data_IF_718562466569
#
_entry.id   IF_718562466569
#
_cell.length_a   1.000
_cell.length_b   1.000
_cell.length_c   1.000
_cell.angle_alpha   90.00
_cell.angle_beta   90.00
_cell.angle_gamma   90.00
#
_symmetry.space_group_name_H-M   'P 1'
#
loop_
_entity.id
_entity.type
_entity.pdbx_description
1 polymer ?
#
# COMPACT_ATOMS: atom_id res chain seq x y z
N UNK A 1 66.19 8.13 2.36
CA UNK A 1 64.99 8.87 2.21
C UNK A 1 64.19 7.94 0.93
N UNK A 2 62.83 7.94 2.31
CA UNK A 2 61.86 6.72 1.86
C UNK A 2 60.45 7.51 1.05
N UNK A 3 60.31 7.67 0.10
CA UNK A 3 58.89 8.19 -0.60
C UNK A 3 58.07 7.59 -0.13
N UNK A 4 56.91 8.28 0.93
CA UNK A 4 55.60 7.66 0.95
C UNK A 4 54.35 7.89 -0.17
N UNK A 5 53.55 6.96 -0.38
CA UNK A 5 52.96 7.14 -1.65
C UNK A 5 51.12 7.92 -0.83
N UNK A 6 51.31 9.50 -2.11
CA UNK A 6 50.14 10.23 -1.66
C UNK A 6 49.04 9.52 -2.22
N UNK A 7 48.50 8.62 -1.19
CA UNK A 7 46.45 8.40 -1.22
C UNK A 7 45.75 9.87 -1.73
N UNK A 8 45.66 9.40 -3.06
CA UNK A 8 44.27 10.75 -3.46
C UNK A 8 42.95 9.66 -3.33
N UNK A 9 42.44 10.50 -2.56
CA UNK A 9 40.82 10.32 -2.05
C UNK A 9 40.16 10.67 -3.41
N UNK A 10 39.88 9.75 -4.13
CA UNK A 10 38.99 10.73 -5.15
C UNK A 10 37.53 9.90 -4.51
N UNK A 11 37.13 11.30 -4.58
CA UNK A 11 35.55 12.00 -4.14
C UNK A 11 34.68 10.92 -5.00
N UNK A 12 34.36 9.29 -4.63
CA UNK A 12 33.64 8.90 -5.21
C UNK A 12 32.03 9.47 -5.08
N UNK A 13 31.66 10.72 -6.53
CA UNK A 13 30.64 11.44 -6.27
C UNK A 13 29.44 10.47 -6.82
N UNK A 14 28.35 9.92 -5.56
CA UNK A 14 27.61 9.00 -5.83
C UNK A 14 26.71 9.74 -7.02
N UNK A 15 26.11 9.11 -8.04
CA UNK A 15 25.65 9.03 -9.32
C UNK A 15 24.56 9.60 -9.31
N UNK A 16 23.61 8.91 -7.85
CA UNK A 16 21.69 9.12 -7.54
C UNK A 16 21.53 10.68 -6.54
N UNK A 17 23.06 11.31 -6.53
CA UNK A 17 22.50 12.58 -5.80
C UNK A 17 22.12 14.00 -6.74
N UNK A 18 21.84 13.68 -7.96
CA UNK A 18 21.11 14.70 -9.02
C UNK A 18 19.61 15.02 -9.02
N UNK A 19 19.09 13.76 -8.20
CA UNK A 19 17.51 14.02 -7.82
C UNK A 19 17.21 15.72 -7.04
N UNK A 20 16.82 16.19 -7.60
CA UNK A 20 16.05 17.42 -7.20
C UNK A 20 16.02 17.53 -5.51
N UNK A 21 16.59 18.41 -4.72
CA UNK A 21 15.89 18.41 -3.80
C UNK A 21 14.59 19.52 -3.26
N UNK A 22 13.63 19.13 -4.50
CA UNK A 22 12.28 19.80 -4.52
C UNK A 22 11.45 18.86 -5.62
N UNK A 23 9.93 18.42 -5.37
CA UNK A 23 9.19 17.62 -6.48
C UNK A 23 9.18 19.04 -7.64
N UNK A 24 8.85 18.12 -8.55
CA UNK A 24 8.54 19.66 -10.04
C UNK A 24 7.45 20.21 -9.88
N UNK A 25 7.66 20.87 -10.62
CA UNK A 25 6.55 22.27 -10.81
C UNK A 25 5.44 22.23 -10.83
N UNK A 26 4.77 21.07 -11.54
CA UNK A 26 3.89 20.50 -12.06
C UNK A 26 3.07 20.54 -11.18
N UNK A 27 3.42 19.81 -9.99
CA UNK A 27 3.29 19.65 -8.47
C UNK A 27 2.12 21.19 -8.01
N UNK A 28 3.17 22.28 -8.10
CA UNK A 28 2.97 23.31 -7.30
C UNK A 28 1.68 23.92 -8.45
N UNK A 29 1.96 23.91 -9.33
CA UNK A 29 0.88 24.08 -10.29
C UNK A 29 -0.79 23.95 -10.53
N UNK A 30 -0.53 22.26 -9.79
CA UNK A 30 -1.33 21.46 -9.98
C UNK A 30 -2.35 22.13 -8.40
N UNK A 31 -1.43 22.47 -7.21
CA UNK A 31 -1.86 22.35 -6.16
C UNK A 31 -2.17 24.31 -6.05
N UNK A 32 -2.33 24.81 -7.23
CA UNK A 32 -2.44 26.91 -7.31
C UNK A 32 -1.28 27.24 -6.40
N UNK A 33 -0.18 26.79 -5.82
CA UNK A 33 0.66 27.21 -4.95
C UNK A 33 2.28 27.68 -5.45
N UNK A 34 2.88 28.91 -4.73
CA UNK A 34 4.21 28.82 -5.08
C UNK A 34 4.89 27.57 -4.97
N UNK A 35 6.10 27.57 -5.56
CA UNK A 35 7.32 27.01 -5.01
C UNK A 35 8.08 27.05 -3.79
N UNK A 36 7.83 26.18 -2.78
CA UNK A 36 8.09 26.75 -1.22
C UNK A 36 9.27 26.08 -0.90
N UNK A 37 10.22 27.37 -0.57
CA UNK A 37 11.63 27.00 -0.03
C UNK A 37 11.72 26.02 1.23
N UNK A 38 12.87 25.07 1.55
CA UNK A 38 12.52 23.91 2.52
C UNK A 38 12.62 24.37 4.18
N UNK A 39 11.65 24.19 4.35
CA UNK A 39 11.29 25.04 5.94
C UNK A 39 9.86 25.62 6.34
N UNK A 40 9.62 25.91 4.43
CA UNK A 40 8.54 27.10 4.43
C UNK A 40 6.92 25.99 4.78
N UNK A 41 6.41 27.01 5.57
CA UNK A 41 4.57 25.90 6.08
C UNK A 41 3.90 26.81 4.66
N UNK A 42 3.15 26.15 4.20
CA UNK A 42 2.05 26.49 3.50
C UNK A 42 0.45 25.87 3.62
N UNK A 43 -0.44 26.90 2.77
CA UNK A 43 -2.05 26.11 3.56
C UNK A 43 -2.24 25.41 2.44
N UNK A 44 -2.92 24.33 2.21
CA UNK A 44 -3.83 23.42 1.45
C UNK A 44 -5.00 23.08 1.42
N UNK A 45 -6.25 24.29 1.34
CA UNK A 45 -7.53 23.33 1.69
C UNK A 45 -7.52 23.59 2.90
N UNK A 46 -6.86 24.66 4.22
CA UNK A 46 -7.49 24.70 5.22
C UNK A 46 -6.75 23.77 6.09
N UNK A 47 -5.31 22.62 5.07
CA UNK A 47 -4.21 22.58 6.21
C UNK A 47 -2.59 22.40 6.16
N UNK A 48 -2.23 22.33 7.09
CA UNK A 48 -1.05 22.83 6.85
C UNK A 48 0.20 22.04 6.53
N UNK A 49 1.30 22.43 5.56
CA UNK A 49 1.98 21.55 5.27
C UNK A 49 3.36 22.40 5.41
N UNK A 50 4.43 21.82 5.73
CA UNK A 50 6.09 22.10 5.87
C UNK A 50 6.52 21.17 4.52
N UNK A 51 7.11 22.26 3.78
CA UNK A 51 8.37 22.13 2.54
C UNK A 51 9.65 21.25 3.59
N UNK A 52 9.74 20.41 3.27
CA UNK A 52 11.11 19.19 4.50
C UNK A 52 11.50 18.30 3.15
N UNK A 53 13.12 18.52 2.83
CA UNK A 53 13.93 17.53 1.94
C UNK A 53 12.77 17.46 0.65
N UNK A 54 12.35 18.45 0.19
CA UNK A 54 11.55 17.82 -1.39
C UNK A 54 10.50 17.35 -1.32
N UNK A 55 9.87 16.99 0.31
CA UNK A 55 8.64 16.48 0.01
C UNK A 55 7.97 17.64 0.83
N UNK A 56 6.36 17.40 0.64
CA UNK A 56 5.41 18.42 1.59
C UNK A 56 4.98 17.50 2.32
N UNK A 57 4.89 17.89 3.79
CA UNK A 57 4.78 16.58 5.02
C UNK A 57 3.08 17.54 5.31
N UNK A 58 2.21 17.26 5.42
CA UNK A 58 0.75 17.35 6.73
C UNK A 58 1.23 17.42 7.91
N UNK A 59 0.40 18.06 8.63
CA UNK A 59 0.64 18.49 9.76
C UNK A 59 -0.60 18.16 10.66
N UNK A 60 -1.67 17.74 10.15
CA UNK A 60 -2.50 16.72 10.68
C UNK A 60 -2.52 16.22 12.06
N UNK A 61 -3.20 16.73 13.36
CA UNK A 61 -3.50 15.83 14.40
C UNK A 61 -4.36 14.72 13.48
N UNK A 62 -3.88 13.46 14.06
CA UNK A 62 -4.39 12.43 13.87
C UNK A 62 -5.30 11.24 15.00
N UNK A 63 -6.16 10.77 14.98
CA UNK A 63 -6.92 10.08 15.53
C UNK A 63 -5.69 9.07 16.40
N UNK A 64 -5.61 8.72 17.75
CA UNK A 64 -4.93 7.51 17.94
C UNK A 64 -4.49 6.71 17.26
N UNK A 65 -5.78 5.84 16.78
CA UNK A 65 -5.83 5.14 16.04
C UNK A 65 -5.04 5.01 14.97
N UNK A 66 -5.01 5.89 14.12
CA UNK A 66 -4.38 6.18 12.98
C UNK A 66 -2.84 6.83 13.07
N UNK A 67 -2.98 7.65 14.11
CA UNK A 67 -1.41 7.30 14.30
C UNK A 67 -0.67 6.47 14.63
N UNK A 68 -0.86 5.56 15.78
CA UNK A 68 -0.58 4.20 15.40
C UNK A 68 0.14 3.29 14.66
N UNK A 69 -1.12 3.29 13.36
CA UNK A 69 -1.23 3.09 12.06
C UNK A 69 0.01 3.57 11.22
N UNK A 70 0.28 4.90 11.42
CA UNK A 70 0.66 5.32 10.74
C UNK A 70 2.55 5.01 11.08
N UNK A 71 2.72 5.12 12.45
CA UNK A 71 3.94 4.70 13.15
C UNK A 71 4.16 2.65 12.66
N UNK A 72 3.09 2.31 12.54
CA UNK A 72 3.26 0.38 12.18
C UNK A 72 4.07 0.48 10.78
N UNK A 73 3.37 1.31 9.93
CA UNK A 73 3.70 1.53 8.10
C UNK A 73 5.09 1.95 7.79
N UNK A 74 5.10 2.70 9.27
CA UNK A 74 6.70 3.39 9.12
C UNK A 74 7.79 2.91 9.38
N UNK A 75 7.52 2.11 10.44
CA UNK A 75 8.70 0.84 10.49
C UNK A 75 8.33 0.25 9.93
N UNK A 76 7.45 -0.74 9.43
CA UNK A 76 7.15 -1.77 8.27
C UNK A 76 8.12 -1.60 6.65
N UNK A 77 7.49 -0.85 6.28
CA UNK A 77 8.22 -0.21 5.11
C UNK A 77 9.82 0.49 5.32
N UNK A 78 10.38 0.78 6.47
CA UNK A 78 11.80 0.96 6.71
C UNK A 78 12.45 -0.09 7.03
N UNK A 79 12.10 -1.52 7.11
CA UNK A 79 12.55 -2.99 6.69
C UNK A 79 12.64 -3.39 5.36
N UNK A 80 13.76 -2.79 4.30
CA UNK A 80 13.59 -3.47 2.88
C UNK A 80 14.20 -4.23 3.03
N UNK A 81 14.84 -5.33 3.83
CA UNK A 81 15.46 -6.63 3.08
C UNK A 81 14.08 -7.26 3.62
N UNK A 82 12.62 -7.08 4.12
CA UNK A 82 11.93 -7.99 4.22
C UNK A 82 11.07 -7.56 2.70
N UNK A 83 11.26 -7.14 1.63
CA UNK A 83 10.60 -6.54 0.86
C UNK A 83 11.01 -6.39 -0.68
N UNK A 84 12.17 -6.44 -0.49
CA UNK A 84 13.23 -6.31 -1.42
C UNK A 84 13.82 -7.30 -2.35
N UNK A 85 13.69 -8.49 -1.76
CA UNK A 85 13.96 -9.86 -2.62
C UNK A 85 13.59 -10.07 -4.13
N UNK A 86 14.21 -10.19 -4.94
CA UNK A 86 13.42 -11.12 -6.23
C UNK A 86 12.42 -11.94 -6.25
N UNK A 87 12.13 -12.76 -5.42
CA UNK A 87 11.39 -13.72 -5.18
C UNK A 87 10.28 -12.56 -4.40
N UNK A 88 9.95 -12.13 -3.61
CA UNK A 88 8.74 -11.41 -3.13
C UNK A 88 8.46 -10.37 -4.16
N UNK A 89 9.20 -9.58 -5.11
CA UNK A 89 8.65 -8.51 -5.88
C UNK A 89 7.80 -9.72 -7.27
N UNK A 90 8.75 -10.79 -7.55
CA UNK A 90 7.63 -11.23 -8.76
C UNK A 90 6.30 -11.73 -7.82
N UNK A 91 6.15 -12.18 -6.71
CA UNK A 91 5.16 -12.65 -6.01
C UNK A 91 4.15 -11.27 -6.25
N UNK A 92 4.74 -10.30 -5.92
CA UNK A 92 3.50 -8.96 -5.92
C UNK A 92 3.31 -8.65 -6.97
N UNK A 93 3.95 -8.60 -8.03
CA UNK A 93 3.78 -8.41 -9.56
C UNK A 93 2.75 -9.67 -10.22
N UNK A 94 3.19 -10.96 -9.82
CA UNK A 94 1.85 -12.00 -10.03
C UNK A 94 0.70 -11.42 -9.37
N UNK A 95 0.34 -11.28 -8.24
CA UNK A 95 -0.21 -10.54 -7.44
C UNK A 95 -1.33 -9.66 -7.88
N UNK A 96 -0.60 -8.45 -8.11
CA UNK A 96 -1.61 -8.01 -8.65
C UNK A 96 -1.90 -7.59 -10.11
N UNK A 97 -0.96 -8.41 -11.04
CA UNK A 97 -1.79 -8.68 -12.70
C UNK A 97 -3.22 -9.79 -12.35
N UNK A 98 -2.95 -11.05 -11.21
CA UNK A 98 -4.23 -11.57 -11.17
C UNK A 98 -5.47 -11.28 -10.80
N UNK A 99 -5.22 -9.51 -9.87
CA UNK A 99 -6.61 -8.60 -9.55
C UNK A 99 -6.80 -7.77 -10.58
N UNK A 100 -5.89 -6.93 -11.03
CA UNK A 100 -5.86 -5.83 -11.98
C UNK A 100 -6.01 -6.03 -13.26
N UNK A 101 -5.30 -7.26 -13.58
CA UNK A 101 -5.14 -7.77 -15.21
C UNK A 101 -3.77 -6.72 -15.35
N UNK A 102 -3.28 -7.06 -16.08
CA UNK A 102 -2.08 -6.69 -17.28
C UNK A 102 -2.20 -5.13 -17.59
N UNK A 103 -1.90 -4.32 -16.64
CA UNK A 103 -2.08 -2.82 -17.16
C UNK A 103 -1.29 -2.38 -17.84
N UNK A 104 -0.15 -2.90 -17.52
CA UNK A 104 1.62 -2.54 -18.21
C UNK A 104 1.62 -1.99 -19.62
N UNK A 105 0.61 -3.86 -20.66
CA UNK A 105 0.06 -3.40 -21.99
C UNK A 105 -1.29 -2.83 -22.12
N UNK A 106 -1.83 -2.36 -21.51
CA UNK A 106 -2.94 -1.69 -21.74
C UNK A 106 -2.94 -0.65 -22.28
N UNK A 107 -3.84 -0.14 -23.41
CA UNK A 107 -3.92 1.63 -23.55
C UNK A 107 -4.85 2.37 -22.69
N UNK A 108 -5.57 1.59 -21.94
CA UNK A 108 -6.51 2.54 -21.30
C UNK A 108 -6.02 3.85 -20.09
N UNK A 109 -4.63 3.97 -19.95
CA UNK A 109 -3.73 5.16 -19.59
C UNK A 109 -3.62 6.03 -20.49
N UNK A 110 -3.98 5.67 -21.97
CA UNK A 110 -3.79 6.75 -22.98
C UNK A 110 -5.30 7.62 -23.27
N UNK A 111 -6.37 7.07 -22.96
CA UNK A 111 -7.44 7.25 -22.70
C UNK A 111 -7.73 8.96 -22.21
N UNK A 112 -6.80 8.97 -21.33
CA UNK A 112 -6.96 10.15 -20.29
C UNK A 112 -5.64 11.36 -20.94
N UNK A 113 -5.27 10.88 -21.94
CA UNK A 113 -4.75 12.22 -23.08
C UNK A 113 -3.21 11.56 -22.98
N UNK A 114 -2.33 12.77 -22.53
CA UNK A 114 -0.60 12.75 -22.48
C UNK A 114 -0.85 13.57 -20.70
N UNK A 115 0.11 12.60 -20.54
CA UNK A 115 0.34 12.81 -18.96
C UNK A 115 -0.64 12.61 -18.24
N UNK A 116 -1.30 11.77 -18.18
CA UNK A 116 -2.14 11.68 -17.03
C UNK A 116 -2.11 11.94 -15.35
N UNK A 117 -2.61 12.58 -14.78
CA UNK A 117 -2.51 12.76 -13.23
C UNK A 117 -2.53 11.14 -12.57
N UNK A 118 -1.80 10.62 -12.15
CA UNK A 118 -2.49 9.26 -10.94
C UNK A 118 -1.72 9.45 -9.86
N UNK A 119 -2.87 9.12 -8.85
CA UNK A 119 -2.93 9.24 -7.46
C UNK A 119 -2.79 8.36 -6.83
N UNK A 120 -1.10 8.10 -6.37
CA UNK A 120 -1.04 6.25 -5.59
C UNK A 120 -1.76 6.30 -4.22
N UNK A 121 -2.50 6.76 -3.27
CA UNK A 121 -3.27 6.47 -2.36
C UNK A 121 -2.78 5.77 -1.14
N UNK A 122 -1.62 6.01 -0.58
CA UNK A 122 -1.42 5.08 0.67
C UNK A 122 -0.32 3.91 -0.69
N UNK A 123 1.04 4.91 -1.05
CA UNK A 123 1.84 4.42 -1.83
C UNK A 123 2.98 3.29 -1.11
N UNK A 124 3.10 3.58 0.31
CA UNK A 124 3.47 2.71 1.74
C UNK A 124 5.34 3.34 0.70
N UNK A 125 6.21 1.84 0.81
CA UNK A 125 7.37 1.96 -0.08
C UNK A 125 7.07 1.76 -1.81
N UNK A 126 6.55 2.46 -2.45
CA UNK A 126 6.48 2.40 -3.94
C UNK A 126 6.14 1.27 -4.71
N UNK A 127 5.88 0.07 -3.91
CA UNK A 127 6.35 -1.31 -4.54
C UNK A 127 5.36 -1.90 -5.37
N UNK A 128 4.15 -1.83 -4.78
CA UNK A 128 2.54 -2.16 -5.97
C UNK A 128 2.50 -1.29 -7.10
N UNK A 129 2.68 -0.08 -6.98
CA UNK A 129 2.89 0.76 -8.22
C UNK A 129 3.63 0.66 -9.08
N UNK A 130 5.03 0.32 -8.71
CA UNK A 130 6.49 0.45 -9.62
C UNK A 130 6.39 -1.32 -10.50
N UNK A 131 5.69 -2.23 -9.49
CA UNK A 131 5.46 -3.37 -9.89
C UNK A 131 4.26 -4.02 -11.19
N UNK A 132 3.01 -3.01 -10.70
CA UNK A 132 1.77 -3.18 -11.68
C UNK A 132 2.44 -2.18 -12.43
N UNK A 133 2.25 -1.08 -12.68
CA UNK A 133 2.42 -0.44 -13.48
C UNK A 133 3.53 0.00 -14.31
N UNK A 134 4.71 -0.36 -13.62
CA UNK A 134 6.29 -0.17 -14.45
C UNK A 134 6.37 0.74 -15.52
N UNK A 135 6.75 0.53 -16.63
CA UNK A 135 7.55 1.93 -17.20
C UNK A 135 6.71 2.97 -17.83
N UNK A 136 5.03 2.73 -17.84
CA UNK A 136 3.93 3.56 -17.86
C UNK A 136 4.01 4.47 -17.70
N UNK A 137 4.26 4.01 -15.97
CA UNK A 137 4.61 6.10 -15.26
C UNK A 137 5.77 6.68 -15.53
N UNK A 138 6.50 6.46 -16.63
CA UNK A 138 7.39 7.95 -17.06
C UNK A 138 6.29 8.13 -17.99
N UNK A 139 5.20 8.29 -18.66
CA UNK A 139 4.38 8.70 -19.29
C UNK A 139 3.44 9.37 -18.72
N UNK A 140 3.49 9.84 -17.30
CA UNK A 140 2.20 9.82 -16.55
C UNK A 140 3.41 10.91 -15.21
N UNK A 141 1.89 11.59 -14.95
CA UNK A 141 2.12 12.59 -13.59
C UNK A 141 1.82 11.79 -12.39
N UNK A 142 2.98 11.05 -11.97
CA UNK A 142 2.71 10.07 -10.78
C UNK A 142 2.68 10.84 -9.61
N UNK A 143 1.74 11.08 -8.62
CA UNK A 143 1.87 11.24 -7.25
C UNK A 143 1.31 10.56 -6.06
N UNK A 144 2.91 9.71 -5.06
CA UNK A 144 2.60 9.21 -4.61
C UNK A 144 1.73 9.68 -3.24
N UNK A 145 0.57 9.48 -2.12
CA UNK A 145 0.38 9.92 -1.39
C UNK A 145 0.85 8.98 -0.10
N UNK A 146 1.34 9.01 1.37
CA UNK A 146 1.04 8.19 2.25
C UNK A 146 1.19 9.08 3.59
N UNK A 147 0.67 8.31 4.79
CA UNK A 147 0.42 9.00 6.06
C UNK A 147 1.53 8.89 6.89
N UNK A 148 2.77 7.75 6.20
CA UNK A 148 3.95 7.39 6.96
C UNK A 148 5.29 7.82 6.46
N UNK A 149 6.08 7.52 7.41
CA UNK A 149 7.49 8.29 6.60
C UNK A 149 7.64 6.74 5.47
N UNK A 150 7.43 5.87 5.42
CA UNK A 150 7.18 5.36 4.45
C UNK A 150 7.54 6.22 2.78
N UNK A 151 7.23 7.07 2.78
CA UNK A 151 7.38 7.88 1.75
C UNK A 151 8.52 8.35 1.18
N UNK A 152 9.57 8.30 2.23
CA UNK A 152 10.68 8.33 2.10
C UNK A 152 11.77 7.37 1.42
N UNK A 153 11.29 6.20 1.38
CA UNK A 153 11.45 5.02 0.82
C UNK A 153 11.15 4.97 -0.24
N UNK A 154 10.10 5.32 -0.58
CA UNK A 154 9.51 5.38 -2.17
C UNK A 154 10.04 6.89 -2.75
N UNK A 155 10.58 7.19 -2.54
CA UNK A 155 11.12 8.75 -3.40
C UNK A 155 12.27 8.18 -3.07
N UNK A 156 12.89 7.55 -2.23
CA UNK A 156 14.76 6.49 -3.18
C UNK A 156 14.38 5.23 -4.14
N UNK A 157 13.24 4.70 -3.74
CA UNK A 157 13.18 3.61 -4.92
C UNK A 157 12.52 4.00 -6.04
N UNK A 158 11.93 4.83 -6.35
CA UNK A 158 11.57 5.24 -7.44
C UNK A 158 12.76 6.08 -8.09
N UNK A 159 13.84 6.34 -7.53
CA UNK A 159 15.10 7.25 -8.02
C UNK A 159 16.19 6.06 -8.03
N UNK A 160 16.34 5.25 -7.29
CA UNK A 160 16.95 3.78 -7.96
C UNK A 160 16.76 2.94 -8.74
N UNK A 161 15.28 3.15 -9.42
CA UNK A 161 14.56 2.96 -10.39
C UNK A 161 14.67 3.09 -11.63
N UNK A 162 14.82 4.88 -11.55
CA UNK A 162 15.12 5.89 -13.07
C UNK A 162 13.54 6.15 -13.14
N UNK A 163 12.77 6.17 -12.25
CA UNK A 163 11.40 5.96 -12.67
C UNK A 163 10.65 7.40 -12.28
N UNK A 164 9.85 8.65 -12.84
CA UNK A 164 10.02 9.76 -12.28
C UNK A 164 8.77 9.58 -10.99
N UNK A 165 8.63 9.86 -10.40
CA UNK A 165 8.10 10.05 -9.12
C UNK A 165 7.48 11.63 -7.87
N UNK A 166 6.95 11.84 -7.65
CA UNK A 166 6.41 12.94 -7.44
C UNK A 166 5.95 12.66 -5.62
N UNK A 167 6.00 13.06 -4.67
CA UNK A 167 5.77 12.70 -3.32
C UNK A 167 5.52 13.11 -2.46
N UNK A 168 3.98 12.91 -1.40
CA UNK A 168 3.53 13.93 -0.60
C UNK A 168 3.24 13.11 0.63
N UNK A 169 3.32 13.65 1.96
CA UNK A 169 3.18 12.96 3.38
C UNK A 169 1.43 13.79 3.74
N UNK A 170 0.85 12.61 3.38
CA UNK A 170 -1.11 12.80 3.35
C UNK A 170 -2.14 11.89 3.71
N UNK A 171 -2.98 12.34 4.56
CA UNK A 171 -3.86 11.30 5.23
C UNK A 171 -4.82 11.32 4.05
N UNK A 172 -4.69 9.91 3.59
CA UNK A 172 -5.84 9.91 2.26
C UNK A 172 -7.27 9.82 2.81
N UNK A 173 -7.42 9.79 3.81
CA UNK A 173 -9.25 10.74 4.29
C UNK A 173 -9.65 12.04 3.95
N UNK A 174 -8.19 12.90 3.79
CA UNK A 174 -8.72 14.21 3.69
C UNK A 174 -7.75 14.84 3.05
N UNK A 175 -7.53 14.43 1.25
CA UNK A 175 -6.47 14.67 0.32
C UNK A 175 -6.64 15.83 -0.14
N UNK A 176 -5.74 16.99 0.30
CA UNK A 176 -6.16 18.42 -0.38
C UNK A 176 -5.98 18.94 -1.74
N UNK A 177 -6.55 18.05 -2.19
CA UNK A 177 -6.30 18.00 -4.04
C UNK A 177 -8.05 18.95 -4.24
N UNK A 178 -7.66 19.55 -5.80
CA UNK A 178 -8.88 19.92 -6.64
C UNK A 178 -9.87 18.62 -6.62
N UNK A 179 -11.16 18.85 -6.83
CA UNK A 179 -12.51 17.99 -7.10
C UNK A 179 -12.20 17.76 -8.88
N UNK A 180 -12.67 16.58 -9.16
CA UNK A 180 -12.81 16.10 -10.73
C UNK A 180 -11.38 16.93 -11.66
N UNK A 181 -10.27 16.51 -10.53
CA UNK A 181 -8.79 16.99 -11.30
C UNK A 181 -7.79 15.53 -11.43
N UNK A 182 -8.18 14.47 -11.12
CA UNK A 182 -7.34 13.38 -11.34
C UNK A 182 -7.88 11.91 -11.98
N UNK A 183 -6.87 11.73 -13.30
CA UNK A 183 -7.50 10.93 -14.36
C UNK A 183 -7.25 9.39 -13.71
N UNK A 184 -6.56 9.16 -12.91
CA UNK A 184 -6.28 7.65 -11.60
C UNK A 184 -6.14 7.82 -10.60
N UNK A 185 -6.84 7.05 -9.60
CA UNK A 185 -6.37 6.63 -8.58
C UNK A 185 -6.46 5.49 -7.92
N UNK A 186 -4.99 4.87 -7.91
CA UNK A 186 -4.69 3.70 -7.13
C UNK A 186 -4.86 3.59 -5.40
N UNK A 187 -5.19 2.69 -5.07
CA UNK A 187 -4.56 2.23 -3.50
C UNK A 187 -4.84 1.06 -3.04
N UNK A 188 -3.73 0.45 -3.32
CA UNK A 188 -3.84 -1.18 -3.17
C UNK A 188 -3.44 -1.63 -1.37
N UNK A 189 -4.38 -1.92 -0.91
CA UNK A 189 -3.91 -2.69 0.63
C UNK A 189 -4.04 -1.13 1.62
N UNK A 190 -4.61 -0.27 1.50
CA UNK A 190 -4.81 0.87 2.06
C UNK A 190 -6.09 1.10 2.98
N UNK A 191 -6.88 1.47 1.95
CA UNK A 191 -8.51 2.05 2.76
C UNK A 191 -8.78 1.09 4.08
N UNK A 192 -9.17 0.23 4.21
CA UNK A 192 -8.74 -0.59 5.56
C UNK A 192 -8.18 0.34 6.43
N UNK A 193 -6.84 0.34 6.61
CA UNK A 193 -6.60 1.04 7.35
C UNK A 193 -6.36 2.27 7.84
N UNK A 194 -7.59 3.17 7.10
CA UNK A 194 -8.03 4.42 7.65
C UNK A 194 -8.98 4.12 8.34
N UNK A 195 -9.52 5.48 9.54
CA UNK A 195 -10.26 5.68 10.52
C UNK A 195 -11.64 4.95 10.09
N UNK A 196 -11.69 5.23 8.96
CA UNK A 196 -13.30 4.61 7.91
C UNK A 196 -12.91 4.59 6.54
N UNK A 197 -12.67 3.33 6.18
CA UNK A 197 -13.02 2.62 4.84
C UNK A 197 -13.57 3.88 3.89
N UNK A 198 -15.13 3.97 4.46
CA UNK A 198 -16.18 4.48 3.68
C UNK A 198 -15.46 5.64 3.03
N UNK A 199 -15.24 6.64 3.92
CA UNK A 199 -15.34 8.01 3.68
C UNK A 199 -14.02 7.95 3.25
N UNK A 200 -12.70 7.34 3.52
CA UNK A 200 -11.40 7.59 2.32
C UNK A 200 -12.10 7.05 1.09
N UNK A 201 -12.48 6.35 0.66
CA UNK A 201 -13.14 6.00 -0.67
C UNK A 201 -13.79 6.87 -1.30
N UNK A 202 -14.62 7.45 -0.42
CA UNK A 202 -15.91 9.13 -0.89
C UNK A 202 -14.67 9.66 -1.02
N UNK A 203 -13.80 10.43 -0.66
CA UNK A 203 -13.36 11.68 -0.31
C UNK A 203 -12.00 11.60 -1.41
N UNK A 204 -11.70 10.51 -2.01
CA UNK A 204 -10.65 9.88 -3.00
C UNK A 204 -11.53 9.93 -4.48
N UNK A 205 -13.02 9.23 -4.03
CA UNK A 205 -13.53 8.65 -5.56
C UNK A 205 -14.02 10.91 -6.11
N UNK A 206 -13.87 11.83 -5.02
CA UNK A 206 -14.53 13.45 -5.46
C UNK A 206 -13.42 13.74 -6.56
N UNK A 207 -11.83 13.39 -6.64
CA UNK A 207 -11.02 13.72 -6.96
C UNK A 207 -10.96 13.17 -8.45
N UNK A 208 -11.46 12.57 -9.18
CA UNK A 208 -11.75 11.92 -10.19
C UNK A 208 -12.45 12.84 -11.32
N UNK A 209 -11.91 12.93 -12.30
CA UNK A 209 -12.61 13.16 -13.63
C UNK A 209 -13.70 12.35 -13.76
N UNK A 210 -14.64 13.10 -14.28
CA UNK A 210 -15.64 12.37 -15.48
C UNK A 210 -14.83 11.40 -16.45
N UNK A 211 -14.83 9.91 -16.31
CA UNK A 211 -14.20 9.24 -16.91
C UNK A 211 -13.29 8.56 -16.23
N UNK A 212 -12.52 8.86 -14.85
CA UNK A 212 -11.43 8.78 -14.52
C UNK A 212 -11.99 7.62 -13.76
N UNK A 213 -10.78 6.52 -13.77
CA UNK A 213 -10.98 5.34 -12.92
C UNK A 213 -10.35 5.12 -11.27
N UNK A 214 -10.71 4.23 -10.30
CA UNK A 214 -10.39 4.34 -9.43
C UNK A 214 -10.10 2.42 -9.01
N UNK A 215 -8.96 2.27 -9.17
CA UNK A 215 -8.56 0.93 -8.72
C UNK A 215 -8.26 1.16 -7.14
N UNK A 216 -8.43 -0.21 -6.08
CA UNK A 216 -8.19 -0.23 -4.75
C UNK A 216 -8.48 -1.85 -4.86
N UNK A 217 -8.13 -1.83 -3.35
CA UNK A 217 -7.99 -3.55 -2.74
C UNK A 217 -8.36 -3.15 -1.37
N UNK A 218 -9.42 -3.94 -1.20
CA UNK A 218 -9.47 -3.80 0.68
C UNK A 218 -9.63 -5.28 1.34
N UNK A 219 -10.16 -5.57 2.23
CA UNK A 219 -9.65 -6.66 3.13
C UNK A 219 -10.92 -7.02 3.57
N UNK A 220 -11.46 -8.15 2.61
CA UNK A 220 -12.89 -9.15 2.52
C UNK A 220 -12.61 -9.58 4.20
N UNK A 221 -14.17 -9.78 5.09
CA UNK A 221 -14.29 -10.25 5.74
C UNK A 221 -14.37 -11.37 5.92
N UNK A 222 -13.58 -12.81 7.05
CA UNK A 222 -13.70 -13.70 6.89
C UNK A 222 -14.36 -14.74 7.38
N UNK A 223 -14.21 -16.24 7.73
CA UNK A 223 -15.21 -17.12 8.37
C UNK A 223 -14.91 -16.58 9.96
N UNK A 224 -16.06 -17.38 10.84
CA UNK A 224 -15.94 -16.77 12.34
C UNK A 224 -14.91 -17.03 13.12
N UNK A 225 -14.19 -18.03 13.11
CA UNK A 225 -13.36 -18.40 13.94
C UNK A 225 -12.27 -17.41 13.93
N UNK A 226 -11.78 -17.10 12.58
CA UNK A 226 -10.69 -16.38 11.91
C UNK A 226 -10.66 -14.73 11.89
N UNK A 227 -12.21 -14.18 12.53
CA UNK A 227 -12.40 -12.56 12.83
C UNK A 227 -12.01 -12.61 14.68
N UNK A 228 -12.83 -13.91 15.39
CA UNK A 228 -12.33 -13.63 16.82
C UNK A 228 -10.44 -13.97 16.68
N UNK A 229 -10.09 -14.68 15.82
CA UNK A 229 -8.73 -14.79 16.18
C UNK A 229 -8.11 -13.94 15.96
N UNK A 230 -8.06 -13.42 15.07
CA UNK A 230 -7.58 -12.23 14.50
C UNK A 230 -7.56 -10.97 15.27
N UNK A 231 -8.67 -10.47 15.91
CA UNK A 231 -9.24 -9.73 16.62
C UNK A 231 -8.41 -9.46 18.43
N UNK A 232 -8.77 -11.01 18.66
CA UNK A 232 -7.90 -11.35 20.08
C UNK A 232 -5.92 -11.05 19.93
N UNK A 233 -5.79 -11.34 18.59
CA UNK A 233 -4.21 -11.46 18.44
C UNK A 233 -4.16 -9.39 18.30
N UNK A 234 -4.83 -8.89 17.56
CA UNK A 234 -4.92 -7.40 17.36
C UNK A 234 -4.50 -7.09 18.93
N UNK A 235 -5.49 -7.19 19.81
CA UNK A 235 -5.95 -6.78 21.17
C UNK A 235 -4.68 -6.90 22.37
N UNK A 236 -3.85 -8.17 21.78
CA UNK A 236 -2.34 -8.35 22.48
C UNK A 236 -1.17 -7.65 21.89
N UNK A 237 -1.36 -6.98 20.64
CA UNK A 237 -0.42 -6.65 20.40
C UNK A 237 -0.83 -5.39 20.22
N UNK A 238 -1.90 -4.69 20.41
CA UNK A 238 -2.08 -3.24 20.08
C UNK A 238 -0.99 -1.72 21.17
N UNK A 239 -0.58 -2.13 22.05
CA UNK A 239 0.29 -1.50 23.21
C UNK A 239 1.17 -1.47 23.06
N UNK A 240 2.13 -2.53 22.08
CA UNK A 240 3.18 -2.65 21.91
C UNK A 240 4.45 -1.55 20.96
N UNK A 241 5.25 -1.34 21.09
CA UNK A 241 6.04 -0.52 20.42
C UNK A 241 6.39 -1.77 19.01
N UNK A 242 6.19 -1.36 17.99
CA UNK A 242 6.91 -1.88 16.57
C UNK A 242 7.92 -2.92 16.60
N UNK A 243 8.97 -2.75 17.07
CA UNK A 243 9.95 -3.79 17.74
C UNK A 243 9.69 -5.02 18.06
N UNK A 244 8.94 -4.57 18.97
CA UNK A 244 8.61 -5.56 19.69
C UNK A 244 7.00 -6.41 19.25
N UNK A 245 6.01 -5.37 18.49
CA UNK A 245 5.38 -5.80 18.40
C UNK A 245 5.34 -6.99 17.04
N UNK A 246 6.61 -6.33 16.08
CA UNK A 246 7.46 -7.43 15.06
C UNK A 246 7.48 -9.01 15.79
N UNK A 247 8.53 -8.76 16.95
CA UNK A 247 9.26 -9.97 18.04
C UNK A 247 7.84 -10.83 18.29
N UNK A 248 6.83 -10.08 19.13
CA UNK A 248 5.51 -11.16 19.32
C UNK A 248 4.93 -11.78 17.71
N UNK A 249 4.81 -11.50 16.88
CA UNK A 249 4.22 -12.33 15.90
C UNK A 249 5.30 -13.02 15.04
N UNK A 250 6.62 -13.33 15.18
CA UNK A 250 7.61 -14.10 14.93
C UNK A 250 7.19 -15.50 15.17
N UNK A 251 6.72 -15.86 16.33
CA UNK A 251 6.26 -17.46 16.75
C UNK A 251 4.65 -18.01 15.77
N UNK A 252 3.97 -16.82 15.34
CA UNK A 252 2.75 -17.41 14.41
C UNK A 252 3.43 -17.55 13.30
N UNK A 253 4.45 -16.37 12.59
CA UNK A 253 5.09 -17.36 11.68
C UNK A 253 5.89 -18.41 11.42
N UNK A 254 6.97 -18.60 12.84
CA UNK A 254 7.16 -19.98 12.64
C UNK A 254 6.15 -21.26 12.72
N UNK A 255 4.99 -20.74 13.27
CA UNK A 255 3.94 -22.12 12.82
C UNK A 255 3.06 -22.18 11.76
N UNK A 256 3.14 -21.20 10.71
CA UNK A 256 2.73 -21.07 9.61
C UNK A 256 4.20 -21.62 8.92
N UNK A 257 5.36 -21.89 9.15
CA UNK A 257 6.30 -22.42 8.79
C UNK A 257 6.32 -23.93 8.71
N UNK A 258 6.14 -24.58 9.76
CA UNK A 258 6.04 -25.51 10.26
C UNK A 258 4.55 -26.62 9.87
N UNK A 259 3.68 -25.67 9.80
CA UNK A 259 2.79 -26.61 9.46
C UNK A 259 3.19 -26.28 8.08
N UNK A 260 3.68 -25.77 6.85
CA UNK A 260 3.78 -25.61 5.52
C UNK A 260 4.48 -26.42 5.12
N UNK A 261 5.73 -26.69 6.11
CA UNK A 261 6.54 -28.04 5.93
C UNK A 261 6.17 -29.15 5.97
N UNK A 262 5.39 -29.54 6.62
CA UNK A 262 4.37 -31.12 7.03
C UNK A 262 3.82 -31.44 5.43
N UNK A 263 3.90 -30.47 4.87
CA UNK A 263 2.69 -30.91 3.53
C UNK A 263 2.19 -32.09 3.76
N UNK A 264 0.92 -31.77 4.62
CA UNK A 264 0.06 -32.33 4.77
C UNK A 264 -1.34 -32.00 4.54
N UNK A 265 -1.98 -32.82 3.74
CA UNK A 265 -3.27 -32.33 3.05
C UNK A 265 -4.55 -32.97 4.07
N UNK A 266 -5.77 -32.67 3.74
CA UNK A 266 -6.65 -32.72 4.71
C UNK A 266 -7.94 -32.73 3.32
N UNK A 267 -9.10 -33.92 3.58
CA UNK A 267 -10.05 -33.95 2.69
C UNK A 267 -11.03 -33.63 3.76
N UNK A 268 -11.98 -32.26 3.33
CA UNK A 268 -13.08 -31.86 3.96
C UNK A 268 -14.50 -32.90 3.12
N UNK A 269 -14.73 -33.71 3.76
CA UNK A 269 -15.82 -34.39 2.69
C UNK A 269 -17.27 -33.84 2.39
N UNK A 270 -17.67 -32.82 3.44
CA UNK A 270 -18.62 -31.94 3.26
C UNK A 270 -18.07 -30.54 3.83
N UNK A 271 -19.05 -29.76 3.19
CA UNK A 271 -18.90 -27.73 3.83
C UNK A 271 -19.39 -27.58 5.11
N UNK A 272 -18.67 -27.25 5.82
CA UNK A 272 -18.94 -26.94 7.08
C UNK A 272 -19.20 -25.45 6.92
N UNK A 273 -20.55 -25.14 6.80
CA UNK A 273 -21.51 -23.58 6.77
C UNK A 273 -21.24 -22.89 7.95
N UNK A 274 -21.15 -23.32 9.37
CA UNK A 274 -21.15 -23.23 10.45
C UNK A 274 -19.83 -22.39 10.61
N UNK A 275 -19.03 -22.78 10.06
CA UNK A 275 -17.43 -22.18 10.27
C UNK A 275 -17.22 -21.52 8.73
N UNK A 276 -17.79 -21.66 7.89
CA UNK A 276 -17.37 -21.46 6.20
C UNK A 276 -16.25 -21.82 5.61
N UNK A 277 -16.15 -22.97 6.08
CA UNK A 277 -14.91 -24.16 5.76
C UNK A 277 -15.92 -24.61 4.56
N UNK A 278 -15.29 -24.67 2.91
CA UNK A 278 -15.55 -25.48 1.47
C UNK A 278 -15.27 -26.71 1.91
N UNK A 279 -16.37 -27.91 1.45
CA UNK A 279 -15.49 -29.22 0.95
C UNK A 279 -14.43 -29.09 -0.41
N UNK A 280 -13.65 -30.23 0.18
CA UNK A 280 -12.51 -30.59 -0.60
C UNK A 280 -11.05 -30.96 -0.61
N UNK A 281 -10.17 -31.25 -1.15
CA UNK A 281 -9.04 -31.19 -0.41
C UNK A 281 -7.99 -29.40 -0.54
N UNK A 282 -7.38 -30.02 0.72
CA UNK A 282 -6.39 -28.44 1.02
C UNK A 282 -5.55 -29.12 2.21
N UNK A 283 -4.28 -28.27 1.77
CA UNK A 283 -3.34 -28.20 2.48
C UNK A 283 -3.36 -28.00 4.55
N UNK A 284 -3.32 -28.88 5.16
CA UNK A 284 -3.01 -28.27 6.50
C UNK A 284 -2.77 -26.77 6.80
N UNK A 285 -1.56 -26.28 6.14
CA UNK A 285 -1.01 -24.89 6.34
C UNK A 285 -2.38 -24.04 5.76
N UNK A 286 -2.96 -24.13 4.50
CA UNK A 286 -4.11 -23.36 4.04
C UNK A 286 -5.50 -23.43 4.82
N UNK A 287 -5.85 -24.64 5.42
CA UNK A 287 -6.99 -24.72 6.22
C UNK A 287 -6.42 -23.48 7.82
N UNK A 288 -5.54 -23.81 8.06
CA UNK A 288 -5.23 -23.13 9.32
C UNK A 288 -5.23 -21.62 9.14
N UNK A 289 -4.61 -21.47 7.45
CA UNK A 289 -4.10 -20.00 7.46
C UNK A 289 -5.52 -19.40 7.06
N UNK A 290 -6.66 -20.04 6.83
CA UNK A 290 -8.15 -19.58 6.14
C UNK A 290 -9.08 -19.09 6.99
N UNK A 291 -9.04 -20.33 8.10
CA UNK A 291 -10.16 -20.54 9.15
C UNK A 291 -9.43 -20.09 10.34
N UNK A 292 -8.31 -20.10 10.62
CA UNK A 292 -7.77 -20.23 12.39
C UNK A 292 -7.20 -18.82 12.56
N UNK A 293 -5.78 -18.58 11.94
CA UNK A 293 -5.49 -17.73 12.31
C UNK A 293 -4.29 -17.32 10.91
N UNK A 294 -4.11 -16.07 10.87
CA UNK A 294 -3.32 -15.71 9.53
C UNK A 294 -1.66 -15.89 9.82
N UNK A 295 -1.78 -17.50 9.59
CA UNK A 295 0.50 -17.67 9.80
C UNK A 295 0.57 -17.87 8.58
N UNK A 296 1.35 -16.84 7.96
CA UNK A 296 1.52 -17.24 6.63
C UNK A 296 2.33 -17.77 6.16
N UNK A 297 2.76 -18.54 5.12
CA UNK A 297 3.44 -19.57 4.61
C UNK A 297 4.13 -19.31 3.06
N UNK A 298 5.70 -19.32 2.35
CA UNK A 298 5.75 -19.44 1.17
C UNK A 298 6.95 -19.82 1.01
N UNK A 299 7.59 -20.95 0.43
CA UNK A 299 9.05 -21.74 0.21
C UNK A 299 9.94 -21.27 -0.39
N UNK A 300 9.33 -20.07 -0.97
CA UNK A 300 10.29 -19.36 -1.73
C UNK A 300 10.61 -17.81 -1.27
N UNK A 301 10.32 -17.62 0.21
CA UNK A 301 9.85 -16.07 0.77
C UNK A 301 10.83 -16.09 2.08
N UNK A 302 11.72 -15.57 2.69
CA UNK A 302 12.56 -15.91 3.86
C UNK A 302 11.81 -15.67 4.68
N UNK A 303 12.14 -15.89 6.09
CA UNK A 303 11.22 -15.71 7.53
C UNK A 303 11.20 -14.22 7.31
N UNK A 304 11.62 -13.53 7.43
CA UNK A 304 11.54 -12.02 7.58
C UNK A 304 10.65 -11.11 6.22
N UNK A 305 10.46 -11.84 5.52
CA UNK A 305 9.38 -11.65 4.17
C UNK A 305 7.77 -12.30 4.35
N UNK A 306 7.75 -13.56 5.20
CA UNK A 306 7.01 -13.93 5.78
C UNK A 306 5.75 -13.18 7.13
N UNK A 307 7.20 -12.88 7.90
CA UNK A 307 6.95 -12.32 8.94
C UNK A 307 6.32 -10.81 9.15
N UNK A 308 6.51 -9.78 7.87
CA UNK A 308 6.60 -8.80 7.12
C UNK A 308 4.73 -9.13 6.47
N UNK A 309 4.49 -9.98 6.26
CA UNK A 309 3.25 -10.04 5.70
C UNK A 309 1.91 -10.35 7.09
N UNK A 310 2.70 -11.11 7.76
CA UNK A 310 1.84 -11.34 9.30
C UNK A 310 1.77 -10.06 9.97
N UNK A 311 2.74 -9.38 10.06
CA UNK A 311 2.96 -8.11 10.51
C UNK A 311 1.95 -7.10 10.24
N UNK A 312 1.74 -7.04 8.83
CA UNK A 312 1.06 -6.13 8.80
C UNK A 312 -0.88 -6.20 8.87
N UNK A 313 -0.90 -7.54 8.88
CA UNK A 313 -2.00 -7.91 9.24
C UNK A 313 -2.65 -7.72 10.73
N UNK A 314 -1.93 -8.09 11.84
CA UNK A 314 -2.08 -8.15 12.81
C UNK A 314 -2.02 -6.76 13.56
N UNK A 315 -0.60 -5.91 13.13
CA UNK A 315 -0.18 -4.80 13.99
C UNK A 315 -0.91 -3.47 13.89
N UNK A 316 -1.72 -2.85 12.77
CA UNK A 316 -2.05 -1.74 12.23
C UNK A 316 -3.31 -1.86 13.28
N UNK A 317 -3.76 -0.79 14.17
CA UNK A 317 -4.99 -0.34 14.96
C UNK A 317 -6.26 -0.42 14.13
N UNK A 318 -5.69 0.09 13.27
CA UNK A 318 -6.98 0.35 11.90
C UNK A 318 -6.91 -0.74 10.99
N UNK A 319 -8.01 -1.65 11.06
CA UNK A 319 -8.01 -2.63 10.17
C UNK A 319 -9.18 -3.62 9.88
N UNK A 320 -10.13 -2.48 9.22
CA UNK A 320 -11.26 -3.01 9.09
C UNK A 320 -11.09 -4.12 7.72
N UNK A 321 -12.57 -4.79 7.92
CA UNK A 321 -12.65 -5.87 6.86
C UNK A 321 -14.00 -5.75 6.25
N UNK A 322 -14.33 -5.48 5.18
CA UNK A 322 -15.54 -5.32 4.16
C UNK A 322 -16.53 -6.60 3.85
N UNK A 323 -17.57 -6.44 3.34
CA UNK A 323 -18.39 -6.88 2.57
C UNK A 323 -18.47 -6.83 0.84
N UNK A 324 -18.70 -7.34 0.03
CA UNK A 324 -18.42 -6.76 -1.45
C UNK A 324 -19.95 -6.10 -1.86
N UNK A 325 -21.41 -6.35 -0.87
CA UNK A 325 -22.25 -5.53 -0.81
C UNK A 325 -21.83 -3.82 -0.41
N UNK A 326 -20.99 -4.02 0.71
CA UNK A 326 -20.83 -2.59 1.45
C UNK A 326 -20.07 -2.09 0.20
N UNK A 327 -18.68 -3.14 -0.08
CA UNK A 327 -18.09 -2.09 -1.01
C UNK A 327 -18.58 -1.61 -2.38
N UNK A 328 -19.83 -2.46 -3.15
CA UNK A 328 -20.60 -2.22 -4.17
C UNK A 328 -21.34 -0.73 -3.27
N UNK A 329 -22.16 -0.85 -2.11
CA UNK A 329 -22.42 0.06 -1.98
C UNK A 329 -21.62 1.50 -1.84
N UNK A 330 -20.64 1.58 -1.90
CA UNK A 330 -19.99 2.61 -1.56
C UNK A 330 -19.68 2.84 -2.98
N UNK A 331 -18.98 2.52 -3.79
CA UNK A 331 -18.53 2.53 -4.87
C UNK A 331 -20.03 3.18 -5.77
N UNK A 332 -21.03 2.91 -5.93
CA UNK A 332 -22.51 3.79 -5.85
C UNK A 332 -22.36 5.18 -5.43
N UNK A 333 -22.42 5.12 -4.38
CA UNK A 333 -22.35 6.29 -3.24
C UNK A 333 -21.72 7.47 -4.19
N UNK A 334 -20.08 6.82 -4.49
CA UNK A 334 -19.32 7.51 -4.73
C UNK A 334 -19.81 8.22 -6.30
N UNK A 335 -20.75 7.73 -7.21
CA UNK A 335 -20.65 8.02 -8.54
C UNK A 335 -19.65 7.06 -9.48
N UNK A 336 -19.46 5.86 -8.60
CA UNK A 336 -18.87 5.01 -9.14
C UNK A 336 -19.24 3.83 -10.16
N UNK A 337 -19.04 3.31 -11.65
CA UNK A 337 -19.97 2.18 -12.04
C UNK A 337 -18.70 1.08 -12.05
N UNK A 338 -18.45 0.12 -11.06
CA UNK A 338 -17.47 -1.47 -11.25
C UNK A 338 -17.46 -1.30 -12.80
N UNK A 339 -16.28 -1.50 -13.17
CA UNK A 339 -15.91 -2.21 -14.53
C UNK A 339 -15.26 -3.89 -14.04
N UNK A 340 -14.58 -3.80 -13.24
CA UNK A 340 -14.22 -4.92 -12.59
C UNK A 340 -14.09 -5.03 -11.29
N UNK A 341 -14.52 -6.47 -10.94
CA UNK A 341 -14.50 -6.67 -9.74
C UNK A 341 -13.96 -8.36 -9.28
N UNK A 342 -13.43 -8.47 -8.36
CA UNK A 342 -12.65 -9.73 -8.01
C UNK A 342 -12.64 -10.08 -6.72
N UNK A 343 -13.18 -10.91 -6.38
CA UNK A 343 -13.56 -11.38 -4.41
C UNK A 343 -12.94 -12.52 -4.41
N UNK A 344 -11.86 -12.37 -3.54
CA UNK A 344 -11.18 -13.36 -3.23
C UNK A 344 -11.27 -13.63 -1.64
N UNK A 345 -10.76 -14.76 -0.75
CA UNK A 345 -11.20 -15.26 0.58
C UNK A 345 -9.73 -14.13 1.26
N UNK A 346 -8.90 -13.07 0.87
CA UNK A 346 -8.28 -12.50 1.17
C UNK A 346 -8.73 -10.98 1.25
N UNK A 347 -9.12 -10.51 0.24
CA UNK A 347 -10.00 -8.86 -0.29
C UNK A 347 -10.38 -9.08 -1.43
N UNK A 348 -11.17 -7.79 -1.40
CA UNK A 348 -12.18 -7.63 -2.39
C UNK A 348 -11.47 -6.29 -3.38
N UNK A 349 -11.17 -6.59 -4.43
CA UNK A 349 -10.18 -5.86 -5.92
C UNK A 349 -11.45 -5.03 -6.48
N UNK A 350 -11.38 -3.51 -6.69
CA UNK A 350 -12.23 -3.20 -7.65
C UNK A 350 -11.73 -1.94 -8.57
N UNK A 351 -12.39 -2.09 -9.57
CA UNK A 351 -11.86 -1.26 -11.11
C UNK A 351 -12.83 -0.72 -11.39
N UNK A 352 -13.21 0.71 -11.13
CA UNK A 352 -14.47 1.45 -11.14
C UNK A 352 -13.88 2.59 -12.08
N UNK A 353 -15.38 3.12 -12.78
CA UNK A 353 -15.23 4.09 -13.63
C UNK A 353 -15.87 5.60 -13.27
N UNK A 354 -15.20 6.78 -12.79
CA UNK A 354 -16.47 7.66 -12.48
C UNK A 354 -17.62 7.98 -13.44
N UNK A 355 -18.75 8.28 -13.20
CA UNK A 355 -19.95 8.25 -14.06
C UNK A 355 -19.77 9.84 -14.41
N UNK A 356 -20.41 9.55 -15.85
CA UNK A 356 -20.51 11.52 -15.89
C UNK A 356 -21.25 12.40 -15.97
#
# INVERSE_FOLDING_TARGET
MSAQPQTTHEKFENPYMKFKDSNPKWLYDYLGVSIPNDGDEIDLSGQKFIQSKGILRNQLLLSTTQAQTKETFGFKWGKRNTFDSEAFLARVRSWLIERYGDISSSDWLKEHGENPIIIDAGCGAGVSAIELFGPILSNARYLGIDVSSAINVATTRFAERGIPGTFMQVDVSKPPFPENSVDLIFSEGVLHHTDSTKDSLLALARLLKKGGRFMFYVYNRKGPIREFTDDHIRDLVKDKVPQEAWEAIEPLTQLGIALGELNAEIDIPKPIDLLGIPAGKTSLQRLFYWHVAKAFYDPTLSFDEMNHINYDWYVPLNCARQTPEEVRSWCAEGGLKVEREVIENAGITIIARKGN
#
